data_IF_375328837314
#
_entry.id   IF_375328837314
#
_cell.length_a   1.000
_cell.length_b   1.000
_cell.length_c   1.000
_cell.angle_alpha   90.00
_cell.angle_beta   90.00
_cell.angle_gamma   90.00
#
_symmetry.space_group_name_H-M   'P 1'
#
loop_
_entity.id
_entity.type
_entity.pdbx_description
1 polymer ?
#
# COMPACT_ATOMS: atom_id res chain seq x y z
N UNK A 1 12.54 -0.79 43.25
CA UNK A 1 11.39 0.29 43.92
C UNK A 1 10.48 0.16 43.43
N UNK A 2 9.25 -0.32 43.27
CA UNK A 2 8.17 -0.36 42.63
C UNK A 2 7.39 1.22 42.88
N UNK A 3 6.62 1.83 42.12
CA UNK A 3 6.29 2.87 42.47
C UNK A 3 4.76 2.98 41.17
N UNK A 4 4.20 1.90 41.87
CA UNK A 4 2.81 1.69 41.24
C UNK A 4 2.47 3.39 41.61
N UNK A 5 1.48 4.09 40.63
CA UNK A 5 0.68 5.62 40.92
C UNK A 5 -0.15 5.01 39.94
N UNK A 6 -1.57 4.11 40.49
CA UNK A 6 -2.74 4.19 39.72
C UNK A 6 -3.51 5.00 40.64
N UNK A 7 -3.98 6.24 39.38
CA UNK A 7 -5.23 6.69 39.80
C UNK A 7 -5.98 6.86 38.32
N UNK A 8 -7.29 6.28 38.65
CA UNK A 8 -8.20 5.39 37.89
C UNK A 8 -8.70 6.47 36.93
N UNK A 9 -8.38 5.59 35.93
CA UNK A 9 -9.26 6.00 34.79
C UNK A 9 -9.64 4.86 33.50
N UNK A 10 -10.93 4.92 33.10
CA UNK A 10 -11.80 3.45 33.42
C UNK A 10 -11.12 3.62 31.81
N UNK A 11 -10.51 2.04 30.82
CA UNK A 11 -9.98 2.36 30.25
C UNK A 11 -11.05 2.69 28.89
N UNK A 12 -12.08 3.63 28.87
CA UNK A 12 -12.71 3.82 27.00
C UNK A 12 -12.87 5.08 26.83
N UNK A 13 -12.45 5.79 28.21
CA UNK A 13 -11.66 7.31 28.19
C UNK A 13 -10.49 7.45 27.96
N UNK A 14 -10.08 7.27 27.71
CA UNK A 14 -8.32 7.24 27.14
C UNK A 14 -7.75 7.34 26.01
N UNK A 15 -7.54 8.09 25.15
CA UNK A 15 -7.21 8.39 24.09
C UNK A 15 -5.64 8.03 24.02
N UNK A 16 -5.60 7.11 22.48
CA UNK A 16 -4.44 6.13 22.07
C UNK A 16 -3.06 7.57 22.19
N UNK A 17 -2.10 7.20 22.76
CA UNK A 17 -1.17 8.42 22.45
C UNK A 17 -0.20 9.00 20.94
N UNK A 18 -0.59 7.85 19.94
CA UNK A 18 -0.83 7.93 18.60
C UNK A 18 -1.58 9.22 18.18
N UNK A 19 -2.78 8.87 18.50
CA UNK A 19 -3.89 9.94 18.03
C UNK A 19 -3.43 11.44 19.08
N UNK A 20 -2.80 11.70 19.97
CA UNK A 20 -2.59 12.89 21.02
C UNK A 20 -1.55 13.23 20.68
N UNK A 21 -0.55 13.14 19.57
CA UNK A 21 0.49 13.79 18.72
C UNK A 21 0.71 14.64 17.62
N UNK A 22 1.31 15.75 17.70
CA UNK A 22 1.76 16.39 16.34
C UNK A 22 2.30 15.98 15.89
N UNK A 23 1.95 15.73 14.50
CA UNK A 23 2.48 15.10 13.15
C UNK A 23 4.27 15.97 13.06
N UNK A 24 4.09 17.10 12.98
CA UNK A 24 5.11 17.99 12.42
C UNK A 24 6.40 18.08 13.39
N UNK A 25 5.58 18.29 14.84
CA UNK A 25 6.99 18.02 15.86
C UNK A 25 6.88 16.95 17.02
N UNK A 26 6.15 16.12 16.59
CA UNK A 26 6.22 14.68 17.35
C UNK A 26 6.17 14.42 18.51
N UNK A 27 5.45 15.30 19.03
CA UNK A 27 5.09 15.23 20.56
C UNK A 27 3.46 15.74 20.69
N UNK A 28 3.06 15.58 21.90
CA UNK A 28 2.29 15.79 22.58
C UNK A 28 1.49 17.16 21.85
N UNK A 29 0.25 17.19 21.13
CA UNK A 29 -0.56 18.04 21.18
C UNK A 29 -0.35 19.36 22.26
N UNK A 30 -0.34 20.63 21.91
CA UNK A 30 -0.35 21.88 22.92
C UNK A 30 -1.26 22.52 22.25
N UNK A 31 -2.77 22.74 22.54
CA UNK A 31 -3.41 23.99 21.83
C UNK A 31 -3.89 23.39 20.51
N UNK A 32 -4.31 22.19 20.14
CA UNK A 32 -4.49 21.89 18.91
C UNK A 32 -5.49 22.58 18.20
N UNK A 33 -4.75 22.62 16.69
CA UNK A 33 -5.53 23.55 15.84
C UNK A 33 -6.21 22.22 14.73
N UNK A 34 -7.37 22.09 14.59
CA UNK A 34 -7.94 21.48 13.46
C UNK A 34 -7.95 22.27 12.12
N UNK A 35 -7.60 22.04 11.12
CA UNK A 35 -8.02 22.87 10.03
C UNK A 35 -9.37 21.64 9.28
N UNK A 36 -9.73 22.88 8.35
CA UNK A 36 -11.03 22.65 8.01
C UNK A 36 -10.45 20.86 6.64
N UNK A 37 -9.59 20.28 6.69
CA UNK A 37 -9.31 19.52 5.99
C UNK A 37 -8.73 17.88 6.73
N UNK A 38 -9.10 18.93 8.20
CA UNK A 38 -9.16 17.46 8.76
C UNK A 38 -7.99 17.04 9.89
N UNK A 39 -6.49 17.72 9.22
CA UNK A 39 -5.26 17.66 9.55
C UNK A 39 -5.07 18.28 11.22
N UNK A 40 -5.03 18.29 12.24
CA UNK A 40 -4.63 18.75 13.62
C UNK A 40 -3.25 18.36 13.68
N UNK A 41 -2.61 20.29 14.14
CA UNK A 41 -1.31 20.98 14.12
C UNK A 41 -1.12 20.88 15.67
N UNK A 42 -0.27 21.25 16.40
CA UNK A 42 -0.07 21.76 17.85
C UNK A 42 0.04 23.51 17.50
N UNK A 43 -0.43 24.39 18.11
CA UNK A 43 0.10 25.96 18.04
C UNK A 43 1.14 26.31 17.13
N UNK A 44 2.19 26.22 17.87
CA UNK A 44 3.43 26.28 17.81
C UNK A 44 3.91 26.00 16.26
N UNK A 45 3.69 24.71 15.90
CA UNK A 45 4.01 23.78 14.53
C UNK A 45 2.35 25.30 13.73
N UNK A 46 1.30 24.72 14.27
CA UNK A 46 0.50 25.70 12.77
C UNK A 46 1.22 27.23 12.83
N UNK A 47 1.57 28.25 13.69
CA UNK A 47 1.78 29.18 13.89
C UNK A 47 3.16 29.63 12.83
N UNK A 48 4.16 28.32 12.75
CA UNK A 48 5.73 28.42 12.15
C UNK A 48 5.42 27.72 10.77
N UNK A 49 3.97 26.63 9.79
CA UNK A 49 4.41 25.94 9.17
C UNK A 49 3.34 26.09 8.37
N UNK A 50 2.42 27.06 8.67
CA UNK A 50 0.97 27.74 8.20
C UNK A 50 0.59 28.69 8.26
N UNK A 51 0.78 29.43 9.09
CA UNK A 51 0.28 30.94 9.36
C UNK A 51 1.02 31.84 8.91
N UNK A 52 2.77 31.67 9.17
CA UNK A 52 4.02 32.55 8.86
C UNK A 52 4.02 32.51 7.43
N UNK A 53 4.03 31.26 6.88
CA UNK A 53 4.36 31.15 5.79
C UNK A 53 3.69 30.71 3.94
N UNK A 54 2.50 29.92 4.40
CA UNK A 54 1.48 30.19 2.95
C UNK A 54 0.23 29.80 3.00
N UNK A 55 -0.23 30.02 4.28
CA UNK A 55 -1.57 29.72 4.44
C UNK A 55 -2.66 28.36 3.68
N UNK A 56 -1.20 27.31 4.24
CA UNK A 56 -1.78 25.96 3.72
C UNK A 56 -1.28 25.01 4.63
N UNK A 57 -2.39 23.90 4.66
CA UNK A 57 -2.32 22.66 5.37
C UNK A 57 -0.64 21.99 4.78
N UNK A 58 0.31 21.82 5.86
CA UNK A 58 1.19 21.06 5.48
C UNK A 58 0.89 19.66 4.84
N UNK A 59 0.21 18.83 5.34
CA UNK A 59 0.31 17.43 5.57
C UNK A 59 -0.83 17.51 3.88
N UNK A 60 -0.98 18.19 3.45
CA UNK A 60 -2.25 18.24 2.34
C UNK A 60 -2.26 19.37 1.13
N UNK A 61 -1.58 20.26 1.66
CA UNK A 61 -1.16 21.48 1.00
C UNK A 61 -2.80 22.34 1.00
N UNK A 62 -4.06 21.96 1.34
CA UNK A 62 -5.30 22.65 0.87
C UNK A 62 -4.73 24.37 1.95
N UNK A 63 -5.78 25.20 1.11
CA UNK A 63 -5.81 26.67 1.69
C UNK A 63 -6.80 26.67 2.61
N UNK A 64 -6.33 27.36 3.97
CA UNK A 64 -6.74 27.94 4.88
C UNK A 64 -6.89 29.07 5.65
N UNK A 65 -6.45 30.09 4.53
CA UNK A 65 -7.10 31.33 4.54
C UNK A 65 -7.97 31.78 5.08
N UNK A 66 -8.88 31.45 4.13
CA UNK A 66 -10.18 32.15 4.56
C UNK A 66 -10.81 31.74 6.21
N UNK A 67 -10.64 30.56 6.51
CA UNK A 67 -11.11 29.80 7.55
C UNK A 67 -10.21 30.21 8.71
N UNK A 68 -8.97 30.77 8.77
CA UNK A 68 -8.42 31.21 9.92
C UNK A 68 -8.79 32.56 10.18
N UNK A 69 -8.92 33.56 9.15
CA UNK A 69 -9.27 35.19 9.33
C UNK A 69 -10.89 34.91 9.93
N UNK A 70 -11.38 33.91 9.49
CA UNK A 70 -13.01 33.71 10.84
C UNK A 70 -11.87 33.13 12.06
N UNK A 71 -11.56 31.90 12.03
CA UNK A 71 -11.26 31.38 13.39
C UNK A 71 -10.41 32.42 14.34
N UNK A 72 -9.79 33.02 13.95
CA UNK A 72 -9.10 34.42 14.65
C UNK A 72 -10.37 35.38 14.94
N UNK A 73 -11.32 35.71 14.30
CA UNK A 73 -11.96 36.49 14.69
C UNK A 73 -13.24 36.06 15.87
N UNK A 74 -13.25 34.49 15.81
CA UNK A 74 -14.19 34.49 16.44
C UNK A 74 -13.24 33.74 18.16
N UNK A 75 -12.10 33.97 18.26
CA UNK A 75 -11.49 33.19 18.89
C UNK A 75 -11.60 31.38 19.30
N UNK A 76 -11.85 30.93 17.71
CA UNK A 76 -12.18 29.57 17.69
C UNK A 76 -10.64 28.80 16.82
N UNK A 77 -9.73 28.76 17.02
CA UNK A 77 -8.46 28.32 16.00
C UNK A 77 -8.05 27.28 17.01
N UNK A 78 -8.10 27.24 18.25
CA UNK A 78 -7.97 25.77 19.34
C UNK A 78 -9.05 24.53 19.36
N UNK A 79 -8.95 23.72 19.17
CA UNK A 79 -9.91 22.23 19.15
C UNK A 79 -10.21 21.98 20.62
N UNK A 80 -11.24 22.98 21.26
CA UNK A 80 -11.18 22.60 22.49
C UNK A 80 -11.51 21.34 23.18
N UNK A 81 -12.53 20.14 22.56
CA UNK A 81 -12.97 19.25 23.00
C UNK A 81 -11.65 18.28 22.48
N UNK A 82 -11.01 18.72 21.47
CA UNK A 82 -9.64 17.64 21.72
C UNK A 82 -8.70 17.82 22.52
N UNK A 83 -8.39 18.92 22.93
CA UNK A 83 -7.32 19.40 23.58
C UNK A 83 -7.45 18.88 25.43
N UNK A 84 -9.14 19.18 25.68
CA UNK A 84 -9.79 18.62 26.74
C UNK A 84 -9.58 17.49 27.38
N UNK A 85 -9.69 16.25 25.88
CA UNK A 85 -9.32 14.92 26.03
C UNK A 85 -7.61 14.77 26.24
N UNK A 86 -6.95 15.14 25.61
CA UNK A 86 -5.26 15.39 25.63
C UNK A 86 -4.97 15.49 26.58
N UNK A 87 -5.62 16.84 27.44
CA UNK A 87 -5.46 16.94 28.95
C UNK A 87 -5.39 15.89 29.77
N UNK A 88 -6.52 15.41 29.47
CA UNK A 88 -7.03 14.09 30.65
C UNK A 88 -6.54 13.03 30.80
N UNK A 89 -5.93 12.51 29.45
CA UNK A 89 -5.49 11.32 29.08
C UNK A 89 -3.87 11.11 29.58
N UNK A 90 -3.43 12.52 29.07
CA UNK A 90 -1.73 12.37 29.42
C UNK A 90 -1.26 13.72 29.83
N UNK A 91 -1.85 14.22 31.14
CA UNK A 91 -1.31 15.49 32.04
C UNK A 91 -0.18 15.66 31.74
N UNK A 92 0.70 14.74 32.44
CA UNK A 92 2.03 14.57 32.56
C UNK A 92 3.11 15.21 31.20
N UNK A 93 2.73 14.86 30.45
CA UNK A 93 3.10 14.72 29.01
C UNK A 93 2.69 16.44 28.56
N UNK A 94 1.55 16.47 28.90
CA UNK A 94 0.94 17.98 28.51
C UNK A 94 1.97 19.00 29.35
N UNK A 95 2.24 18.77 30.54
CA UNK A 95 2.92 19.77 31.43
C UNK A 95 4.65 19.64 31.19
N UNK A 96 4.68 18.82 30.92
CA UNK A 96 6.25 18.69 30.73
C UNK A 96 6.57 19.67 29.30
N UNK A 97 5.65 19.41 28.22
CA UNK A 97 5.78 20.12 26.63
C UNK A 97 5.60 21.49 27.11
N UNK A 98 4.50 22.34 27.95
CA UNK A 98 4.40 23.58 28.14
C UNK A 98 5.79 24.09 28.74
N UNK A 99 6.37 23.04 29.93
CA UNK A 99 7.16 23.54 30.64
C UNK A 99 8.46 23.38 29.07
N UNK A 100 8.63 23.36 28.32
CA UNK A 100 9.82 23.48 26.95
C UNK A 100 11.08 22.10 27.82
N UNK A 101 10.12 21.10 28.41
CA UNK A 101 10.80 20.05 28.10
C UNK A 101 10.41 19.07 27.18
N UNK A 102 11.43 19.05 26.16
CA UNK A 102 11.24 18.03 25.07
C UNK A 102 10.68 16.95 25.38
N UNK A 103 9.96 16.13 25.33
CA UNK A 103 9.59 14.49 25.18
C UNK A 103 10.48 13.70 24.21
N UNK A 104 11.60 13.65 24.27
CA UNK A 104 11.90 12.82 23.65
C UNK A 104 11.12 11.67 24.54
N UNK A 105 10.08 11.08 23.70
CA UNK A 105 9.20 10.49 23.77
C UNK A 105 10.36 8.81 23.47
N UNK A 106 10.27 8.40 25.16
CA UNK A 106 10.97 7.41 25.37
C UNK A 106 11.04 6.65 24.15
N UNK A 107 12.74 6.22 24.57
CA UNK A 107 13.47 5.45 23.22
C UNK A 107 12.60 3.71 22.76
N UNK A 108 11.30 3.54 23.99
CA UNK A 108 10.84 2.16 24.06
C UNK A 108 8.98 2.76 23.30
N UNK A 109 8.92 3.91 22.40
CA UNK A 109 7.28 4.62 22.17
C UNK A 109 7.25 4.44 20.35
N UNK A 110 8.39 4.31 19.98
CA UNK A 110 8.32 3.36 18.71
C UNK A 110 7.55 2.25 18.70
N UNK A 111 6.59 2.15 17.85
CA UNK A 111 5.93 0.98 17.63
C UNK A 111 7.12 0.19 16.98
N UNK A 112 7.27 -1.03 17.79
CA UNK A 112 7.75 -2.22 16.76
C UNK A 112 7.88 -2.07 15.45
N UNK A 113 9.35 -1.73 15.54
CA UNK A 113 9.73 -1.35 13.93
C UNK A 113 9.05 -2.04 12.78
N UNK A 114 8.00 -1.22 11.76
CA UNK A 114 7.87 -2.27 10.90
C UNK A 114 8.31 -3.30 10.44
N UNK A 115 8.24 -4.34 9.95
CA UNK A 115 9.31 -5.30 9.66
C UNK A 115 9.16 -5.05 8.23
N UNK A 116 10.98 -4.72 8.22
CA UNK A 116 11.45 -4.21 6.56
C UNK A 116 11.97 -5.42 6.18
N UNK A 117 11.51 -5.44 4.68
CA UNK A 117 12.37 -6.50 4.05
C UNK A 117 13.68 -7.17 4.62
N UNK A 118 14.47 -8.14 4.90
CA UNK A 118 15.25 -8.36 4.76
C UNK A 118 16.41 -8.00 3.65
N UNK A 119 17.84 -7.87 4.02
CA UNK A 119 18.32 -7.24 2.23
C UNK A 119 18.49 -8.50 1.64
N UNK A 120 17.94 -8.69 0.34
CA UNK A 120 17.75 -9.39 -0.53
C UNK A 120 16.76 -10.54 -0.40
N UNK A 121 15.93 -10.26 0.72
CA UNK A 121 14.53 -10.78 0.62
C UNK A 121 13.37 -10.81 -0.50
N UNK A 122 13.12 -9.59 -0.88
CA UNK A 122 12.86 -8.89 -2.60
C UNK A 122 13.30 -9.49 -3.54
N UNK A 123 14.58 -9.56 -3.46
CA UNK A 123 15.39 -10.23 -4.91
C UNK A 123 15.19 -11.58 -5.24
N UNK A 124 15.19 -12.51 -3.67
CA UNK A 124 14.97 -13.52 -3.78
C UNK A 124 13.55 -14.28 -4.00
N UNK A 125 11.99 -13.37 -3.75
CA UNK A 125 10.74 -13.70 -4.40
C UNK A 125 11.00 -13.11 -5.92
N UNK A 126 11.84 -12.43 -6.36
CA UNK A 126 11.45 -11.86 -7.68
C UNK A 126 12.10 -13.16 -8.71
N UNK A 127 13.41 -13.74 -8.25
CA UNK A 127 13.63 -14.93 -8.87
C UNK A 127 13.33 -16.12 -8.48
N UNK A 128 12.33 -16.14 -7.52
CA UNK A 128 11.35 -17.26 -7.37
C UNK A 128 9.97 -17.23 -8.42
N UNK A 129 9.71 -16.10 -8.33
CA UNK A 129 8.75 -15.77 -9.60
C UNK A 129 9.27 -16.20 -10.92
N UNK A 130 10.41 -15.85 -11.77
CA UNK A 130 10.62 -15.96 -12.68
C UNK A 130 10.93 -17.26 -12.81
N UNK A 131 11.33 -18.20 -11.85
CA UNK A 131 12.33 -19.27 -11.96
C UNK A 131 10.41 -20.44 -12.25
N UNK A 132 9.47 -19.73 -11.81
CA UNK A 132 8.16 -20.60 -11.76
C UNK A 132 7.95 -20.38 -12.85
N UNK A 133 7.96 -18.99 -13.60
CA UNK A 133 7.22 -18.66 -14.90
C UNK A 133 8.15 -19.15 -16.41
N UNK A 134 9.10 -19.57 -15.60
CA UNK A 134 9.80 -20.17 -17.09
C UNK A 134 9.98 -21.86 -16.52
N UNK A 135 9.43 -22.35 -15.82
CA UNK A 135 9.22 -23.68 -15.75
C UNK A 135 7.88 -23.85 -16.23
N UNK A 136 6.82 -23.02 -16.00
CA UNK A 136 5.63 -23.01 -16.78
C UNK A 136 5.32 -23.00 -17.87
N UNK A 137 6.45 -22.19 -18.54
CA UNK A 137 6.46 -21.50 -20.53
C UNK A 137 6.99 -22.93 -20.94
N UNK A 138 8.26 -23.92 -20.27
CA UNK A 138 8.50 -24.85 -20.78
C UNK A 138 7.61 -25.82 -20.65
N UNK A 139 6.95 -26.20 -20.20
CA UNK A 139 5.77 -27.27 -19.49
C UNK A 139 4.70 -27.50 -20.93
N UNK A 140 4.94 -25.75 -20.93
CA UNK A 140 3.52 -25.36 -22.14
C UNK A 140 4.37 -25.91 -23.91
N UNK A 141 5.22 -25.27 -23.91
CA UNK A 141 6.34 -25.45 -24.92
C UNK A 141 6.34 -26.70 -25.24
N UNK A 142 6.71 -27.90 -24.33
CA UNK A 142 7.03 -29.22 -24.49
C UNK A 142 5.18 -29.94 -24.83
N UNK A 143 4.72 -29.27 -24.13
CA UNK A 143 2.92 -30.05 -24.67
C UNK A 143 2.17 -29.56 -26.15
N UNK A 144 2.95 -28.08 -26.35
CA UNK A 144 2.42 -27.81 -28.02
C UNK A 144 3.44 -28.41 -29.01
N UNK A 145 4.69 -28.83 -28.44
CA UNK A 145 5.53 -29.46 -29.72
C UNK A 145 5.13 -30.68 -29.51
N UNK A 146 4.49 -31.53 -28.78
CA UNK A 146 3.80 -32.92 -28.45
C UNK A 146 3.11 -32.67 -29.54
N UNK A 147 1.74 -32.00 -29.42
CA UNK A 147 0.89 -32.34 -30.06
C UNK A 147 0.58 -31.75 -31.39
N UNK A 148 2.03 -30.44 -31.80
CA UNK A 148 2.03 -30.32 -33.26
C UNK A 148 2.79 -31.72 -34.33
N UNK A 149 3.61 -32.51 -33.16
CA UNK A 149 4.26 -33.59 -33.58
C UNK A 149 3.07 -34.85 -33.67
N UNK A 150 2.42 -34.68 -33.04
CA UNK A 150 1.18 -36.31 -33.03
C UNK A 150 -0.16 -35.71 -34.11
N UNK A 151 -0.13 -34.19 -34.28
CA UNK A 151 -0.69 -33.33 -35.48
C UNK A 151 -0.44 -33.72 -37.08
N UNK A 152 0.92 -33.30 -37.14
CA UNK A 152 1.73 -33.49 -38.37
C UNK A 152 2.02 -34.70 -38.89
N UNK A 153 2.23 -36.17 -37.94
CA UNK A 153 2.31 -37.69 -38.27
C UNK A 153 0.65 -37.45 -38.77
N UNK A 154 -0.31 -37.22 -37.93
CA UNK A 154 -1.62 -37.79 -38.73
C UNK A 154 -1.89 -36.95 -40.19
N UNK A 155 -1.47 -35.84 -40.44
CA UNK A 155 -1.67 -35.36 -41.76
C UNK A 155 -0.94 -35.93 -42.86
N UNK A 156 0.47 -36.26 -42.52
CA UNK A 156 1.20 -37.26 -43.21
C UNK A 156 0.71 -38.70 -43.61
N UNK A 157 -0.20 -39.04 -42.21
CA UNK A 157 -0.37 -40.72 -42.67
C UNK A 157 -1.80 -40.65 -44.06
N UNK A 158 -2.67 -39.80 -43.48
CA UNK A 158 -3.90 -39.02 -44.29
C UNK A 158 -3.48 -38.59 -45.59
N UNK A 159 -2.74 -37.84 -45.96
CA UNK A 159 -2.30 -37.49 -47.37
C UNK A 159 -1.86 -38.39 -47.88
N UNK A 160 -0.78 -39.48 -47.29
CA UNK A 160 -0.21 -40.88 -47.94
C UNK A 160 -1.40 -41.41 -48.29
N UNK A 161 -2.47 -41.72 -47.22
CA UNK A 161 -3.46 -42.62 -48.21
C UNK A 161 -4.47 -42.04 -49.02
N UNK A 162 -4.63 -40.69 -49.09
CA UNK A 162 -5.43 -39.69 -49.93
C UNK A 162 -4.81 -39.88 -51.41
N UNK A 163 -2.80 -40.07 -51.30
CA UNK A 163 -2.50 -40.29 -52.53
C UNK A 163 -2.30 -41.69 -53.02
N UNK A 164 -2.16 -43.09 -52.21
CA UNK A 164 -2.61 -44.27 -52.84
C UNK A 164 -4.33 -44.15 -53.29
N UNK A 165 -4.82 -43.82 -52.80
CA UNK A 165 -6.16 -44.24 -53.54
C UNK A 165 -6.77 -42.93 -54.28
N UNK A 166 -6.23 -41.90 -54.39
CA UNK A 166 -5.52 -40.64 -56.11
C UNK A 166 -4.73 -41.87 -57.03
N UNK A 167 -3.56 -42.32 -56.83
CA UNK A 167 -2.77 -43.31 -57.49
C UNK A 167 -4.25 -44.48 -58.34
N UNK A 168 -4.38 -45.10 -57.28
CA UNK A 168 -5.45 -46.32 -57.07
C UNK A 168 -6.53 -46.20 -58.22
N UNK A 169 -7.17 -45.53 -58.44
CA UNK A 169 -8.12 -44.30 -59.17
C UNK A 169 -7.63 -43.96 -60.35
N UNK A 170 -6.60 -43.37 -60.47
CA UNK A 170 -5.87 -42.89 -61.73
C UNK A 170 -5.55 -44.19 -62.41
N UNK A 171 -4.90 -45.39 -61.87
CA UNK A 171 -4.89 -46.52 -62.65
C UNK A 171 -6.15 -47.26 -62.67
N UNK A 172 -6.72 -47.50 -62.16
CA UNK A 172 -8.29 -47.70 -62.79
C UNK A 172 -8.62 -47.39 -63.66
N UNK A 173 -8.79 -45.99 -64.07
CA UNK A 173 -9.19 -45.06 -64.86
C UNK A 173 -7.96 -45.58 -66.26
N UNK A 174 -7.20 -45.47 -66.06
CA UNK A 174 -6.00 -45.50 -67.30
C UNK A 174 -6.29 -47.09 -68.03
N UNK A 175 -6.72 -48.05 -66.67
CA UNK A 175 -6.72 -49.68 -67.23
C UNK A 175 -8.18 -49.40 -68.20
N UNK A 176 -9.34 -49.07 -67.73
CA UNK A 176 -10.61 -48.90 -67.86
C UNK A 176 -10.47 -48.35 -69.64
N UNK A 177 -9.89 -47.15 -69.91
CA UNK A 177 -9.68 -46.27 -71.06
C UNK A 177 -8.40 -47.32 -72.03
N UNK A 178 -7.63 -48.36 -71.69
CA UNK A 178 -7.19 -49.27 -72.24
C UNK A 178 -8.47 -50.47 -72.81
N UNK A 179 -9.32 -51.24 -72.31
CA UNK A 179 -10.13 -52.05 -72.64
C UNK A 179 -11.49 -51.24 -72.71
N UNK A 180 -11.92 -50.11 -73.08
CA UNK A 180 -13.17 -49.66 -73.86
C UNK A 180 -12.69 -49.53 -74.92
N UNK A 181 -11.12 -48.55 -75.51
CA UNK A 181 -11.25 -48.28 -76.93
C UNK A 181 -10.13 -49.18 -77.64
#
# INVERSE_FOLDING_TARGET
MLLEHKAGAHPEDTLPLDECVCSICLDIYVEPVTMPCQHTLCMPCFQENCAKVNLRCPMCRRRVSTWMRKAVRNAGLVNRSLWDRVRRSYPQLCQRRLNGQDSIMDEDYYHSPPRLCEPGEMRQEFENMLRKYEEERRKEDELERRMSEEYIAHLLATNKHRSIGSNHTKTLWQVWVFLFF
#
